data_IF_996659302350
#
_entry.id   IF_996659302350
#
_cell.length_a   1.000
_cell.length_b   1.000
_cell.length_c   1.000
_cell.angle_alpha   90.00
_cell.angle_beta   90.00
_cell.angle_gamma   90.00
#
_symmetry.space_group_name_H-M   'P 1'
#
loop_
_entity.id
_entity.type
_entity.pdbx_description
1 polymer ?
#
# COMPACT_ATOMS: atom_id res chain seq x y z
N UNK A 1 16.22 9.88 18.73
CA UNK A 1 17.05 9.28 17.94
C UNK A 1 16.07 8.93 16.60
N UNK A 2 16.10 8.77 15.19
CA UNK A 2 16.14 8.11 14.47
C UNK A 2 17.26 7.11 13.65
N UNK A 3 17.15 6.24 14.34
CA UNK A 3 17.08 5.17 13.25
C UNK A 3 15.83 4.79 13.04
N UNK A 4 14.91 4.78 12.42
CA UNK A 4 13.67 4.19 12.07
C UNK A 4 14.32 2.95 10.99
N UNK A 5 14.59 2.32 11.25
CA UNK A 5 15.15 1.40 9.92
C UNK A 5 13.93 1.15 8.61
N UNK A 6 14.62 1.45 7.42
CA UNK A 6 13.96 1.86 6.37
C UNK A 6 13.46 0.31 6.14
N UNK A 7 11.42 0.68 5.59
CA UNK A 7 10.74 -0.55 5.84
C UNK A 7 11.39 -1.09 4.09
N UNK A 8 12.15 -2.48 3.67
CA UNK A 8 12.16 -2.78 2.85
C UNK A 8 11.04 -3.34 2.16
N UNK A 9 10.39 -3.22 1.00
CA UNK A 9 9.55 -3.75 0.36
C UNK A 9 9.82 -3.97 -1.07
N UNK A 10 8.98 -4.82 -1.54
CA UNK A 10 9.17 -5.07 -3.14
C UNK A 10 7.34 -5.21 -3.17
N UNK A 11 6.97 -5.31 -4.68
CA UNK A 11 6.18 -6.22 -5.50
C UNK A 11 6.65 -6.92 -5.81
N UNK A 12 5.31 -8.13 -5.09
CA UNK A 12 5.41 -9.53 -5.43
C UNK A 12 3.91 -9.94 -5.46
N UNK A 13 3.87 -10.86 -6.99
CA UNK A 13 2.91 -11.51 -6.95
C UNK A 13 1.61 -10.54 -7.63
N UNK A 14 0.25 -10.88 -7.98
CA UNK A 14 -0.57 -10.69 -8.55
C UNK A 14 -1.97 -11.06 -8.49
N UNK A 15 -3.07 -10.09 -8.42
CA UNK A 15 -4.32 -10.66 -8.26
C UNK A 15 -5.39 -9.58 -8.29
N UNK A 16 -6.56 -9.90 -8.05
CA UNK A 16 -7.48 -8.74 -8.46
C UNK A 16 -8.94 -8.87 -7.44
N UNK A 17 -9.35 -7.79 -7.45
CA UNK A 17 -10.44 -7.18 -6.54
C UNK A 17 -11.40 -7.23 -7.33
N UNK A 18 -12.52 -7.28 -7.89
CA UNK A 18 -13.73 -7.62 -8.33
C UNK A 18 -12.90 -7.01 -9.91
N UNK A 19 -13.15 -6.30 -10.86
CA UNK A 19 -12.71 -5.71 -11.86
C UNK A 19 -10.92 -4.90 -11.52
N UNK A 20 -10.63 -4.88 -10.68
CA UNK A 20 -9.33 -3.91 -10.21
C UNK A 20 -8.46 -5.53 -10.07
N UNK A 21 -7.22 -5.31 -11.77
CA UNK A 21 -6.20 -5.84 -11.35
C UNK A 21 -4.83 -5.33 -10.44
N UNK A 22 -4.39 -5.82 -9.59
CA UNK A 22 -3.19 -5.90 -8.95
C UNK A 22 -1.97 -6.24 -8.33
N UNK A 23 -0.87 -6.02 -7.98
CA UNK A 23 0.27 -6.33 -7.87
C UNK A 23 0.56 -6.17 -6.06
N UNK A 24 0.84 -7.61 -5.88
CA UNK A 24 1.16 -7.76 -4.03
C UNK A 24 2.42 -7.46 -3.87
N UNK A 25 2.21 -7.17 -2.44
CA UNK A 25 3.44 -6.26 -1.48
C UNK A 25 4.18 -7.62 -0.62
N UNK A 26 5.03 -7.28 -0.81
CA UNK A 26 6.51 -8.33 0.33
C UNK A 26 7.33 -7.84 0.42
N UNK A 27 7.85 -8.30 1.82
CA UNK A 27 9.53 -7.72 2.12
C UNK A 27 8.77 -7.47 3.72
N UNK A 28 9.49 -6.62 3.84
CA UNK A 28 8.89 -5.98 5.45
C UNK A 28 7.26 -6.23 6.21
N UNK A 29 6.53 -7.00 6.00
CA UNK A 29 5.17 -7.27 6.07
C UNK A 29 4.54 -6.38 7.07
N UNK A 30 5.33 -7.54 8.28
CA UNK A 30 5.08 -7.42 9.61
C UNK A 30 4.94 -5.78 10.27
N UNK A 31 6.29 -5.12 10.19
CA UNK A 31 6.32 -3.61 10.38
C UNK A 31 5.70 -2.76 9.24
N UNK A 32 5.12 -3.36 8.15
CA UNK A 32 3.92 -2.39 7.31
C UNK A 32 2.86 -2.56 8.24
N UNK A 33 2.32 -3.45 8.06
CA UNK A 33 1.41 -3.50 9.09
C UNK A 33 1.00 -3.18 10.72
N UNK A 34 2.38 -2.68 11.49
CA UNK A 34 1.87 -1.88 12.21
C UNK A 34 2.39 -1.09 12.33
N UNK A 35 2.90 -0.43 11.43
CA UNK A 35 2.70 1.20 10.73
C UNK A 35 0.91 1.38 10.15
N UNK A 36 0.85 0.40 9.53
CA UNK A 36 -1.13 0.25 9.22
C UNK A 36 -1.98 0.60 10.58
N UNK A 37 -1.44 -0.24 11.59
CA UNK A 37 -2.41 -0.06 13.12
C UNK A 37 -1.88 0.94 13.38
N UNK A 38 -1.03 1.53 13.75
CA UNK A 38 -0.42 2.52 14.47
C UNK A 38 -1.82 3.80 13.90
N UNK A 39 -1.45 3.86 12.65
CA UNK A 39 -2.09 5.16 11.48
C UNK A 39 -3.54 5.09 12.11
N UNK A 40 -4.38 3.56 11.90
CA UNK A 40 -5.67 3.28 11.83
C UNK A 40 -6.24 3.87 13.16
N UNK A 41 -5.84 3.55 15.10
CA UNK A 41 -5.62 4.00 15.97
C UNK A 41 -5.68 4.99 16.04
N UNK A 42 -4.72 5.54 15.69
CA UNK A 42 -4.62 7.55 15.78
C UNK A 42 -5.32 8.18 15.27
N UNK A 43 -5.99 7.30 14.15
CA UNK A 43 -7.45 8.21 13.15
C UNK A 43 -8.65 7.83 13.64
N UNK A 44 -8.45 6.84 14.02
CA UNK A 44 -9.84 6.20 14.98
C UNK A 44 -10.08 7.28 16.34
N UNK A 45 -8.68 7.54 16.93
CA UNK A 45 -9.36 8.21 17.80
C UNK A 45 -9.57 9.66 17.65
N UNK A 46 -8.77 10.07 16.34
CA UNK A 46 -9.40 11.23 15.98
C UNK A 46 -10.63 11.63 15.29
N UNK A 47 -11.81 10.50 15.66
CA UNK A 47 -13.02 10.44 14.78
C UNK A 47 -13.35 10.41 13.63
N UNK A 48 -12.22 9.89 12.66
CA UNK A 48 -12.27 9.34 11.71
C UNK A 48 -13.03 8.02 11.40
N UNK A 49 -13.64 7.49 10.58
CA UNK A 49 -13.87 6.20 10.25
C UNK A 49 -12.93 5.25 9.90
N UNK A 50 -13.08 3.87 10.17
CA UNK A 50 -11.93 2.72 10.04
C UNK A 50 -13.06 2.06 9.44
N UNK A 51 -12.01 1.30 8.30
CA UNK A 51 -12.29 0.07 8.16
C UNK A 51 -11.79 -1.08 7.98
N UNK A 52 -12.47 -1.84 8.83
CA UNK A 52 -12.82 -3.94 9.02
C UNK A 52 -12.25 -4.64 8.25
N UNK A 53 -12.04 -3.86 6.66
CA UNK A 53 -11.66 -5.45 5.93
C UNK A 53 -9.99 -5.14 6.05
N UNK A 54 -10.07 -6.70 6.11
CA UNK A 54 -8.22 -7.50 6.13
C UNK A 54 -7.33 -6.62 4.87
N UNK A 55 -6.00 -6.16 5.73
CA UNK A 55 -4.67 -5.31 5.04
C UNK A 55 -4.44 -6.21 4.06
N UNK A 56 -4.74 -6.04 3.19
CA UNK A 56 -4.02 -6.55 1.60
C UNK A 56 -3.00 -6.02 1.12
N UNK A 57 -1.87 -5.33 1.12
CA UNK A 57 -1.07 -4.30 1.32
C UNK A 57 -1.00 -4.66 -0.74
N UNK A 58 -1.25 -4.12 -1.28
CA UNK A 58 -0.87 -3.73 -3.14
C UNK A 58 -1.02 -2.94 -3.78
N UNK A 59 -0.62 -2.65 -5.12
CA UNK A 59 -0.31 -1.64 -6.07
C UNK A 59 -2.11 -2.18 -7.00
N UNK A 60 -2.38 -0.84 -7.01
CA UNK A 60 -3.69 -1.05 -8.28
C UNK A 60 -2.79 -0.69 -9.34
N UNK A 61 -2.98 -1.62 -10.52
CA UNK A 61 -2.69 -1.72 -11.73
C UNK A 61 -3.04 -1.42 -12.88
N UNK A 62 -4.10 -1.55 -13.00
CA UNK A 62 -5.90 -1.45 -13.86
C UNK A 62 -6.91 -1.65 -13.00
N UNK A 63 -8.16 -0.69 -13.06
CA UNK A 63 -9.47 -0.78 -13.03
C UNK A 63 -9.83 -1.83 -13.76
N UNK A 64 -9.26 -2.38 -14.86
CA UNK A 64 -9.93 -2.92 -16.08
C UNK A 64 -9.60 -4.13 -15.72
N UNK A 65 -10.46 -5.45 -16.54
CA UNK A 65 -10.37 -6.86 -15.98
C UNK A 65 -9.67 -6.96 -17.55
N UNK A 66 -8.10 -7.75 -16.73
CA UNK A 66 -7.26 -8.22 -18.01
C UNK A 66 -6.38 -9.65 -17.47
N UNK A 67 -7.25 -10.74 -18.02
CA UNK A 67 -6.37 -12.22 -17.86
C UNK A 67 -4.81 -11.99 -17.94
N UNK A 68 -4.37 -11.25 -19.01
CA UNK A 68 -2.87 -11.34 -19.76
C UNK A 68 -1.56 -10.66 -18.50
N UNK A 69 -2.47 -9.25 -18.30
CA UNK A 69 -2.19 -8.40 -16.82
C UNK A 69 -2.16 -9.40 -15.72
N UNK A 70 -2.94 -9.77 -15.51
CA UNK A 70 -3.34 -10.44 -14.62
C UNK A 70 -2.13 -12.20 -14.45
N UNK A 71 -2.07 -12.80 -14.79
CA UNK A 71 -0.92 -13.66 -15.09
C UNK A 71 0.67 -13.34 -15.61
N UNK A 72 0.95 -12.27 -16.00
CA UNK A 72 2.61 -11.43 -15.85
C UNK A 72 2.45 -11.31 -14.78
N UNK A 73 1.43 -10.54 -13.73
CA UNK A 73 1.74 -10.29 -12.45
C UNK A 73 2.22 -11.41 -11.09
N UNK A 74 1.22 -12.40 -11.75
CA UNK A 74 0.99 -13.46 -10.84
C UNK A 74 2.38 -14.51 -10.53
N UNK A 75 3.33 -13.95 -11.17
CA UNK A 75 4.93 -14.66 -11.07
C UNK A 75 5.80 -13.59 -11.33
N UNK A 76 5.26 -12.11 -10.83
CA UNK A 76 5.79 -10.97 -11.23
C UNK A 76 6.61 -10.81 -9.75
N UNK A 77 8.23 -10.72 -9.43
CA UNK A 77 9.08 -10.38 -8.24
C UNK A 77 9.42 -9.11 -8.90
N UNK A 78 9.60 -7.84 -8.00
CA UNK A 78 10.34 -6.35 -8.49
C UNK A 78 11.63 -6.17 -7.43
N UNK A 79 11.91 -5.79 -7.80
CA UNK A 79 13.43 -5.07 -7.35
C UNK A 79 12.93 -4.23 -6.08
N UNK A 80 13.62 -4.62 -4.94
CA UNK A 80 13.37 -4.00 -3.55
C UNK A 80 13.96 -2.44 -3.41
N UNK A 81 12.67 -1.95 -2.51
CA UNK A 81 13.19 -0.52 -2.54
C UNK A 81 13.06 -0.51 -1.26
N UNK A 82 13.49 0.72 -0.28
CA UNK A 82 13.71 1.25 1.38
C UNK A 82 12.27 2.32 1.28
N UNK A 83 11.50 1.94 2.00
CA UNK A 83 10.90 3.12 2.16
C UNK A 83 11.30 3.87 3.57
N UNK A 84 11.07 5.12 3.14
CA UNK A 84 11.63 6.12 4.52
C UNK A 84 10.61 7.26 4.60
N UNK A 85 9.45 7.10 4.24
CA UNK A 85 8.07 8.20 4.44
C UNK A 85 6.89 7.83 3.96
N UNK A 86 5.70 8.17 4.60
CA UNK A 86 4.21 8.24 4.61
C UNK A 86 3.58 9.30 4.04
N UNK A 87 2.26 9.49 3.28
CA UNK A 87 1.68 10.62 3.26
C UNK A 87 0.77 10.61 3.21
N UNK A 88 -0.32 12.03 3.98
CA UNK A 88 -1.41 12.40 3.57
C UNK A 88 -1.90 12.58 1.77
N UNK A 89 -2.67 12.09 1.67
CA UNK A 89 -3.31 12.03 -0.14
C UNK A 89 -4.56 12.71 -0.06
N UNK A 90 -5.33 13.52 -0.73
CA UNK A 90 -6.46 14.03 -1.25
C UNK A 90 -6.67 13.90 -2.69
N UNK A 91 -7.52 13.09 -2.66
CA UNK A 91 -8.11 12.36 -4.16
C UNK A 91 -9.54 13.55 -4.18
N UNK A 92 -9.20 14.10 -5.46
CA UNK A 92 -10.14 14.81 -6.14
C UNK A 92 -9.62 14.56 -7.47
N UNK A 93 -11.11 14.56 -8.48
CA UNK A 93 -11.22 14.88 -9.72
C UNK A 93 -10.16 13.46 -10.66
N UNK A 94 -9.90 12.25 -10.14
CA UNK A 94 -8.95 11.23 -10.23
C UNK A 94 -7.55 11.32 -9.99
N UNK A 95 -6.84 12.50 -9.25
CA UNK A 95 -6.04 12.92 -9.25
C UNK A 95 -5.48 12.70 -7.46
N UNK A 96 -4.28 12.64 -6.98
CA UNK A 96 -4.04 12.57 -5.54
C UNK A 96 -2.95 13.96 -5.57
N UNK A 97 -3.67 14.83 -4.62
CA UNK A 97 -2.59 15.77 -4.17
C UNK A 97 -2.00 15.52 -2.60
N UNK A 98 -0.73 15.36 -2.33
CA UNK A 98 -0.32 15.22 -1.38
C UNK A 98 -0.32 16.53 -0.71
N UNK A 99 -0.65 16.15 0.81
CA UNK A 99 -1.01 17.41 1.60
C UNK A 99 -0.19 17.33 2.74
N UNK A 100 0.57 16.22 3.47
CA UNK A 100 1.63 16.12 4.02
C UNK A 100 2.27 15.14 4.23
N UNK A 101 3.48 15.28 4.39
CA UNK A 101 4.73 13.62 4.45
C UNK A 101 5.15 13.53 5.91
N UNK A 102 5.33 12.13 6.42
CA UNK A 102 6.33 11.98 7.22
C UNK A 102 7.35 11.25 7.35
N UNK A 103 8.57 10.86 7.75
CA UNK A 103 9.61 10.07 7.73
C UNK A 103 9.45 8.98 8.63
N UNK A 104 9.31 8.01 7.80
CA UNK A 104 9.12 6.72 9.26
C UNK A 104 10.25 6.75 9.98
#
# INVERSE_FOLDING_TARGET
MPPSEALELRFAGGGRFGSACWAGVDGDLAALSELREGLRDALTLGGFPSDDRPFHPHLTVSYHPDPALRRALAGYQGTPWPVTEFSLVQSADGRYERLATWPL
#
